data_IF_286184201883
#
_entry.id   IF_286184201883
#
_cell.length_a   1.000
_cell.length_b   1.000
_cell.length_c   1.000
_cell.angle_alpha   90.00
_cell.angle_beta   90.00
_cell.angle_gamma   90.00
#
_symmetry.space_group_name_H-M   'P 1'
#
loop_
_entity.id
_entity.type
_entity.pdbx_description
1 polymer ?
2 polymer ?
3 polymer ?
4 polymer ?
5 non-polymer ?
6 non-polymer ?
7 water ?
#
loop_
_entity_poly.entity_id
_entity_poly.type
_entity_poly.pdbx_seq_one_letter_code
_entity_poly.pdbx_strand_id
2 'polydeoxyribonucleotide' '(DC)(DA)(DA)(DT)(DC)(DG)(DT)(DG)(DG)(DG)(DA)(DG)(DA)(DC)(DC)(DT)(DT)(DT)(DG)(DG)(DT)(DC)(DT)(DC)(DC)(DC)(DT)(DG)(DC)(DA)(DG)(DA)(DT)' ?
3 'polydeoxyribonucleotide' '(DA)(DT)(DC)(DT)(DG)(DC)(DA)(DG)(DG)(DG)(DT)(DC)(DT)(DG)(DG)(DT)(DT)(DT)(DC)(DC)(DA)(DG)(DA)(DC)(DC)' ?
4 'polydeoxyribonucleotide' '(DC)(DA)(DC)(DG)(DA)(DT)(DT)(DG)' ?
#
# COMPACT_ATOMS: atom_id res chain seq x y z
N UNK A 1 -23.86 -4.51 12.89
CA UNK A 1 -23.63 -5.79 12.24
C UNK A 1 -22.18 -6.29 12.14
N UNK A 2 -21.58 -6.18 10.96
CA UNK A 2 -20.23 -6.69 10.71
C UNK A 2 -19.19 -5.60 10.95
N UNK A 3 -18.07 -5.98 11.56
CA UNK A 3 -16.97 -5.05 11.82
C UNK A 3 -15.65 -5.78 11.57
N UNK A 4 -14.70 -5.09 10.93
CA UNK A 4 -13.35 -5.59 10.72
C UNK A 4 -12.37 -4.74 11.53
N UNK A 5 -11.33 -5.36 12.06
CA UNK A 5 -10.22 -4.64 12.65
C UNK A 5 -8.89 -5.13 12.12
N UNK A 6 -7.96 -4.19 11.90
CA UNK A 6 -6.70 -4.50 11.25
C UNK A 6 -5.55 -3.85 12.01
N UNK A 7 -4.66 -4.69 12.54
CA UNK A 7 -3.35 -4.24 13.00
C UNK A 7 -2.37 -4.52 11.86
N UNK A 8 -1.86 -3.50 11.16
CA UNK A 8 -1.22 -3.71 9.86
C UNK A 8 0.24 -4.15 9.90
N UNK A 9 0.90 -4.24 11.06
CA UNK A 9 2.34 -4.46 11.02
C UNK A 9 2.64 -5.94 10.70
N UNK A 10 3.93 -6.28 10.65
CA UNK A 10 4.33 -7.58 10.12
C UNK A 10 3.80 -8.72 10.99
N UNK A 11 3.68 -8.50 12.30
CA UNK A 11 3.13 -9.52 13.17
C UNK A 11 1.72 -9.18 13.63
N UNK A 12 1.05 -8.33 12.86
CA UNK A 12 -0.32 -7.95 13.09
C UNK A 12 -1.31 -9.02 12.62
N UNK A 13 -2.53 -8.56 12.39
CA UNK A 13 -3.65 -9.48 12.29
C UNK A 13 -4.85 -8.73 11.79
N UNK A 14 -5.84 -9.49 11.32
CA UNK A 14 -7.14 -8.96 10.94
C UNK A 14 -8.21 -9.73 11.68
N UNK A 15 -9.16 -9.00 12.26
CA UNK A 15 -10.25 -9.54 13.05
C UNK A 15 -11.58 -9.15 12.44
N UNK A 16 -12.51 -10.12 12.38
CA UNK A 16 -13.82 -9.96 11.76
C UNK A 16 -14.88 -10.32 12.80
N UNK A 17 -15.77 -9.37 13.11
CA UNK A 17 -16.87 -9.58 14.03
C UNK A 17 -18.17 -9.65 13.24
N UNK A 18 -18.99 -10.75 13.49
CA UNK A 18 -20.32 -11.02 12.95
C UNK A 18 -21.39 -10.33 13.76
N UNK A 19 -22.52 -10.03 13.14
CA UNK A 19 -23.70 -9.60 13.90
C UNK A 19 -24.09 -10.56 15.01
N UNK A 20 -23.84 -11.86 14.88
CA UNK A 20 -24.29 -12.79 15.90
C UNK A 20 -23.31 -12.91 17.07
N UNK A 21 -22.34 -11.99 17.17
CA UNK A 21 -21.37 -12.01 18.25
C UNK A 21 -20.21 -12.97 18.06
N UNK A 22 -20.18 -13.73 16.97
CA UNK A 22 -19.01 -14.56 16.78
C UNK A 22 -17.88 -13.74 16.17
N UNK A 23 -16.69 -14.33 16.15
CA UNK A 23 -15.53 -13.57 15.70
C UNK A 23 -14.52 -14.50 15.05
N UNK A 24 -13.69 -13.90 14.20
CA UNK A 24 -12.54 -14.57 13.61
C UNK A 24 -11.36 -13.63 13.67
N UNK A 25 -10.17 -14.20 13.76
CA UNK A 25 -8.92 -13.45 13.83
C UNK A 25 -7.89 -14.21 13.03
N UNK A 26 -7.18 -13.50 12.13
CA UNK A 26 -6.21 -14.12 11.21
C UNK A 26 -4.86 -13.42 11.33
N UNK A 27 -3.78 -14.18 11.45
CA UNK A 27 -2.45 -13.59 11.40
C UNK A 27 -2.16 -12.96 10.04
N UNK A 28 -1.48 -11.82 10.04
CA UNK A 28 -1.13 -11.22 8.75
C UNK A 28 -0.20 -12.17 7.97
N UNK A 29 -0.59 -12.62 6.78
CA UNK A 29 0.34 -13.40 5.94
C UNK A 29 1.57 -12.60 5.56
N UNK A 30 2.72 -13.26 5.58
CA UNK A 30 3.97 -12.63 5.17
C UNK A 30 4.77 -13.62 4.34
N UNK A 31 5.85 -13.10 3.74
CA UNK A 31 6.86 -13.88 3.03
C UNK A 31 8.23 -13.38 3.44
N UNK A 32 9.21 -14.25 3.26
CA UNK A 32 10.62 -13.91 3.43
C UNK A 32 11.18 -13.51 2.07
N UNK A 33 11.84 -12.37 2.00
CA UNK A 33 12.40 -11.87 0.75
C UNK A 33 13.83 -11.41 1.00
N UNK A 34 14.59 -11.31 -0.11
CA UNK A 34 15.97 -10.83 -0.08
C UNK A 34 15.96 -9.34 -0.33
N UNK A 35 16.59 -8.58 0.56
CA UNK A 35 16.86 -7.15 0.39
C UNK A 35 18.29 -6.90 0.84
N UNK A 36 19.09 -6.23 -0.01
CA UNK A 36 20.47 -5.89 0.35
C UNK A 36 21.21 -7.10 0.91
N UNK A 37 20.97 -8.27 0.33
CA UNK A 37 21.69 -9.49 0.66
C UNK A 37 21.39 -10.00 2.08
N UNK A 38 20.28 -9.58 2.68
CA UNK A 38 19.80 -10.16 3.92
C UNK A 38 18.32 -10.54 3.74
N UNK A 39 17.82 -11.36 4.67
CA UNK A 39 16.42 -11.78 4.63
C UNK A 39 15.58 -10.78 5.43
N UNK A 40 14.37 -10.50 4.94
CA UNK A 40 13.44 -9.56 5.55
C UNK A 40 12.04 -10.13 5.46
N UNK A 41 11.24 -9.95 6.50
CA UNK A 41 9.84 -10.35 6.45
C UNK A 41 9.04 -9.28 5.73
N UNK A 42 8.06 -9.68 4.93
CA UNK A 42 7.25 -8.66 4.29
C UNK A 42 5.86 -9.22 4.03
N UNK A 43 4.86 -8.35 4.24
CA UNK A 43 3.46 -8.73 4.13
C UNK A 43 3.19 -9.33 2.76
N UNK A 44 2.42 -10.41 2.74
CA UNK A 44 2.17 -11.17 1.51
C UNK A 44 0.94 -10.57 0.85
N UNK A 45 1.15 -9.75 -0.19
CA UNK A 45 0.05 -9.04 -0.83
C UNK A 45 -1.04 -9.98 -1.33
N UNK A 46 -0.65 -11.02 -2.07
CA UNK A 46 -1.67 -11.82 -2.73
C UNK A 46 -2.47 -12.65 -1.73
N UNK A 47 -1.81 -13.23 -0.72
CA UNK A 47 -2.57 -13.89 0.35
C UNK A 47 -3.55 -12.93 1.04
N UNK A 48 -3.13 -11.69 1.26
CA UNK A 48 -4.01 -10.75 1.97
C UNK A 48 -5.29 -10.51 1.18
N UNK A 49 -5.15 -10.21 -0.12
CA UNK A 49 -6.30 -9.91 -0.95
C UNK A 49 -7.17 -11.15 -1.11
N UNK A 50 -6.55 -12.32 -1.20
CA UNK A 50 -7.35 -13.55 -1.23
C UNK A 50 -8.08 -13.74 0.10
N UNK A 51 -7.40 -13.50 1.21
CA UNK A 51 -8.07 -13.61 2.51
C UNK A 51 -9.31 -12.71 2.55
N UNK A 52 -9.15 -11.44 2.17
CA UNK A 52 -10.27 -10.50 2.18
C UNK A 52 -11.36 -10.91 1.20
N UNK A 53 -11.00 -11.67 0.15
CA UNK A 53 -12.00 -12.04 -0.83
C UNK A 53 -12.96 -13.08 -0.27
N UNK A 54 -12.48 -13.97 0.58
CA UNK A 54 -13.26 -15.00 1.21
C UNK A 54 -13.92 -14.67 2.53
N UNK A 55 -13.92 -13.40 2.97
CA UNK A 55 -14.70 -13.04 4.14
C UNK A 55 -16.18 -13.00 3.80
N UNK A 56 -17.01 -13.43 4.76
CA UNK A 56 -18.46 -13.30 4.66
C UNK A 56 -18.93 -11.89 4.99
N UNK A 57 -18.04 -11.05 5.52
CA UNK A 57 -18.37 -9.65 5.77
C UNK A 57 -18.74 -8.95 4.46
N UNK A 58 -19.90 -8.33 4.38
CA UNK A 58 -20.39 -7.83 3.09
C UNK A 58 -19.70 -6.53 2.69
N UNK A 59 -19.82 -6.14 1.42
CA UNK A 59 -19.28 -4.85 0.98
C UNK A 59 -19.87 -3.67 1.75
N UNK A 60 -19.00 -2.72 2.09
CA UNK A 60 -19.39 -1.56 2.85
C UNK A 60 -19.20 -1.71 4.34
N UNK A 61 -18.97 -2.94 4.81
CA UNK A 61 -18.44 -3.16 6.14
C UNK A 61 -17.30 -2.18 6.39
N UNK A 62 -17.25 -1.62 7.57
CA UNK A 62 -16.16 -0.74 7.92
C UNK A 62 -15.00 -1.59 8.41
N UNK A 63 -13.79 -1.20 8.02
CA UNK A 63 -12.57 -1.75 8.59
C UNK A 63 -11.89 -0.64 9.40
N UNK A 64 -11.66 -0.89 10.69
CA UNK A 64 -10.88 0.02 11.53
C UNK A 64 -9.41 -0.42 11.48
N UNK A 65 -8.53 0.48 11.02
CA UNK A 65 -7.11 0.18 10.89
C UNK A 65 -6.33 1.14 11.77
N UNK A 66 -5.27 0.64 12.41
CA UNK A 66 -4.45 1.50 13.26
C UNK A 66 -3.63 2.47 12.40
N UNK A 67 -3.73 3.76 12.72
CA UNK A 67 -2.94 4.78 12.03
C UNK A 67 -1.46 4.53 12.21
N UNK A 68 -0.69 4.70 11.14
CA UNK A 68 0.76 4.56 11.30
C UNK A 68 1.26 5.84 11.94
N UNK A 69 2.10 5.69 12.95
CA UNK A 69 2.65 6.84 13.66
C UNK A 69 4.02 6.46 14.16
N UNK A 70 4.98 6.31 13.26
CA UNK A 70 6.31 5.85 13.66
C UNK A 70 6.96 6.90 14.55
N UNK A 71 7.81 6.46 15.48
CA UNK A 71 8.41 7.47 16.34
C UNK A 71 9.56 8.14 15.62
N UNK A 72 9.81 9.42 15.91
CA UNK A 72 10.96 10.09 15.27
C UNK A 72 12.30 9.41 15.53
N UNK A 73 12.45 8.71 16.66
CA UNK A 73 13.68 7.98 16.91
C UNK A 73 13.77 6.64 16.18
N UNK A 74 12.67 6.13 15.64
CA UNK A 74 12.73 4.95 14.77
C UNK A 74 13.50 5.25 13.51
N UNK A 75 14.26 4.26 13.03
CA UNK A 75 15.04 4.41 11.83
C UNK A 75 14.18 4.53 10.57
N UNK A 76 14.87 4.87 9.48
CA UNK A 76 14.17 5.12 8.23
C UNK A 76 13.56 3.85 7.65
N UNK A 77 14.13 2.68 7.93
CA UNK A 77 13.51 1.44 7.48
C UNK A 77 12.19 1.18 8.22
N UNK A 78 12.16 1.38 9.54
CA UNK A 78 10.90 1.36 10.27
C UNK A 78 9.86 2.28 9.66
N UNK A 79 10.25 3.50 9.31
CA UNK A 79 9.31 4.42 8.67
C UNK A 79 8.82 3.85 7.34
N UNK A 80 9.73 3.29 6.56
CA UNK A 80 9.35 2.71 5.28
C UNK A 80 8.35 1.58 5.48
N UNK A 81 8.67 0.63 6.39
CA UNK A 81 7.82 -0.53 6.65
C UNK A 81 6.43 -0.15 7.15
N UNK A 82 6.36 0.72 8.15
CA UNK A 82 5.03 1.14 8.58
C UNK A 82 4.28 1.84 7.45
N UNK A 83 4.99 2.67 6.66
CA UNK A 83 4.34 3.29 5.52
C UNK A 83 3.81 2.26 4.54
N UNK A 84 4.64 1.24 4.25
CA UNK A 84 4.33 0.24 3.22
C UNK A 84 3.19 -0.67 3.66
N UNK A 85 3.24 -1.13 4.91
CA UNK A 85 2.17 -1.97 5.45
C UNK A 85 0.83 -1.26 5.43
N UNK A 86 0.84 0.01 5.82
CA UNK A 86 -0.37 0.83 5.84
C UNK A 86 -0.99 0.93 4.45
N UNK A 87 -0.20 1.31 3.43
CA UNK A 87 -0.71 1.46 2.09
C UNK A 87 -1.19 0.15 1.50
N UNK A 88 -0.42 -0.92 1.71
CA UNK A 88 -0.80 -2.23 1.21
C UNK A 88 -2.14 -2.68 1.80
N UNK A 89 -2.34 -2.46 3.11
CA UNK A 89 -3.60 -2.87 3.74
C UNK A 89 -4.75 -2.01 3.26
N UNK A 90 -4.58 -0.68 3.36
CA UNK A 90 -5.65 0.25 3.00
C UNK A 90 -6.15 -0.01 1.58
N UNK A 91 -5.21 -0.18 0.63
CA UNK A 91 -5.62 -0.40 -0.75
C UNK A 91 -6.33 -1.74 -0.89
N UNK A 92 -5.82 -2.77 -0.20
CA UNK A 92 -6.48 -4.07 -0.21
C UNK A 92 -7.90 -3.99 0.34
N UNK A 93 -8.09 -3.25 1.44
CA UNK A 93 -9.42 -3.16 2.03
C UNK A 93 -10.38 -2.41 1.13
N UNK A 94 -9.93 -1.29 0.56
CA UNK A 94 -10.77 -0.51 -0.35
C UNK A 94 -11.08 -1.29 -1.61
N UNK A 95 -10.09 -2.03 -2.12
CA UNK A 95 -10.31 -2.80 -3.36
C UNK A 95 -11.24 -3.98 -3.14
N UNK A 96 -11.44 -4.40 -1.88
CA UNK A 96 -12.26 -5.56 -1.58
C UNK A 96 -13.65 -5.19 -1.07
N UNK A 97 -14.07 -3.94 -1.26
CA UNK A 97 -15.40 -3.51 -0.91
C UNK A 97 -15.54 -2.76 0.40
N UNK A 98 -14.50 -2.69 1.23
CA UNK A 98 -14.66 -2.25 2.62
C UNK A 98 -14.27 -0.79 2.80
N UNK A 99 -15.06 -0.07 3.58
CA UNK A 99 -14.79 1.33 3.91
C UNK A 99 -13.83 1.41 5.10
N UNK A 100 -12.77 2.21 4.96
CA UNK A 100 -11.60 2.16 5.83
C UNK A 100 -11.63 3.35 6.78
N UNK A 101 -11.53 3.09 8.08
CA UNK A 101 -11.49 4.17 9.06
C UNK A 101 -10.21 4.10 9.89
N UNK A 102 -9.27 5.03 9.70
CA UNK A 102 -8.05 5.00 10.52
C UNK A 102 -8.31 5.47 11.95
N UNK A 103 -7.84 4.67 12.92
CA UNK A 103 -8.00 4.94 14.35
C UNK A 103 -6.60 5.03 14.96
N UNK A 104 -6.36 6.08 15.73
CA UNK A 104 -5.07 6.21 16.40
C UNK A 104 -4.98 5.21 17.54
N UNK A 105 -3.74 4.81 17.86
CA UNK A 105 -3.55 3.85 18.95
C UNK A 105 -4.01 4.44 20.28
N UNK A 106 -3.79 5.74 20.50
CA UNK A 106 -4.20 6.35 21.76
C UNK A 106 -5.72 6.29 21.93
N UNK A 107 -6.47 6.36 20.83
CA UNK A 107 -7.92 6.33 20.94
C UNK A 107 -8.43 5.01 21.52
N UNK A 108 -8.12 3.88 20.88
CA UNK A 108 -8.72 2.65 21.37
C UNK A 108 -8.11 2.23 22.69
N UNK A 109 -6.85 2.59 22.95
CA UNK A 109 -6.29 2.34 24.29
C UNK A 109 -7.02 3.15 25.35
N UNK A 110 -7.34 4.41 25.07
CA UNK A 110 -8.08 5.23 26.04
C UNK A 110 -9.45 4.63 26.30
N UNK A 111 -10.10 4.13 25.25
CA UNK A 111 -11.48 3.65 25.33
C UNK A 111 -11.61 2.39 26.17
N UNK A 112 -10.58 1.56 26.19
CA UNK A 112 -10.55 0.35 27.00
C UNK A 112 -9.74 0.51 28.27
N UNK A 113 -9.34 1.75 28.60
CA UNK A 113 -8.59 2.03 29.81
C UNK A 113 -7.23 1.39 29.88
N UNK A 114 -6.53 1.29 28.75
CA UNK A 114 -5.24 0.62 28.68
C UNK A 114 -4.07 1.60 28.70
N UNK A 115 -4.31 2.86 29.01
CA UNK A 115 -3.26 3.87 28.93
C UNK A 115 -2.14 3.62 29.94
N UNK A 116 -0.91 3.81 29.49
CA UNK A 116 0.31 3.84 30.30
C UNK A 116 0.48 2.60 31.18
N UNK A 117 0.50 1.44 30.54
CA UNK A 117 0.77 0.21 31.26
C UNK A 117 2.27 -0.07 31.31
N UNK A 118 2.69 -0.77 32.37
CA UNK A 118 4.06 -1.26 32.40
C UNK A 118 4.26 -2.37 31.37
N UNK A 119 3.24 -3.20 31.15
CA UNK A 119 3.30 -4.32 30.22
C UNK A 119 2.13 -4.20 29.23
N UNK A 120 2.25 -3.32 28.24
CA UNK A 120 1.07 -2.98 27.42
C UNK A 120 0.59 -4.12 26.54
N UNK A 121 1.49 -4.99 26.07
CA UNK A 121 1.06 -6.07 25.20
C UNK A 121 0.32 -7.15 25.98
N UNK A 122 0.85 -7.53 27.15
CA UNK A 122 0.16 -8.45 28.05
C UNK A 122 -1.27 -7.97 28.34
N UNK A 123 -1.42 -6.69 28.67
CA UNK A 123 -2.75 -6.17 29.01
C UNK A 123 -3.68 -6.28 27.82
N UNK A 124 -3.14 -6.07 26.61
CA UNK A 124 -3.95 -6.12 25.40
C UNK A 124 -4.57 -7.48 25.22
N UNK A 125 -3.76 -8.54 25.36
CA UNK A 125 -4.28 -9.89 25.27
C UNK A 125 -5.31 -10.16 26.35
N UNK A 126 -5.09 -9.62 27.56
CA UNK A 126 -6.06 -9.84 28.62
C UNK A 126 -7.39 -9.19 28.27
N UNK A 127 -7.38 -7.88 27.99
CA UNK A 127 -8.60 -7.19 27.55
C UNK A 127 -9.29 -7.93 26.41
N UNK A 128 -8.53 -8.42 25.41
CA UNK A 128 -9.13 -9.10 24.28
C UNK A 128 -9.66 -10.50 24.67
N UNK A 129 -8.94 -11.21 25.55
CA UNK A 129 -9.49 -12.42 26.16
C UNK A 129 -10.85 -12.20 26.80
N UNK A 130 -11.03 -11.05 27.48
CA UNK A 130 -12.26 -10.78 28.22
C UNK A 130 -13.40 -10.39 27.28
N UNK A 131 -13.10 -9.61 26.23
CA UNK A 131 -14.12 -9.28 25.25
C UNK A 131 -14.48 -10.46 24.37
N UNK A 132 -13.53 -11.35 24.09
CA UNK A 132 -13.76 -12.49 23.21
C UNK A 132 -13.26 -13.74 23.90
N UNK A 133 -13.99 -14.21 24.93
CA UNK A 133 -13.59 -15.43 25.65
C UNK A 133 -13.34 -16.64 24.75
N UNK A 134 -14.10 -16.81 23.67
CA UNK A 134 -13.87 -17.98 22.82
C UNK A 134 -12.54 -17.92 22.10
N UNK A 135 -11.93 -16.73 22.00
CA UNK A 135 -10.61 -16.56 21.44
C UNK A 135 -9.51 -16.70 22.48
N UNK A 136 -9.84 -17.19 23.69
CA UNK A 136 -8.87 -17.16 24.78
C UNK A 136 -7.70 -18.11 24.54
N UNK A 137 -7.95 -19.26 23.91
CA UNK A 137 -6.82 -20.12 23.53
C UNK A 137 -5.91 -19.45 22.49
N UNK A 138 -6.46 -18.55 21.68
CA UNK A 138 -5.63 -17.94 20.62
C UNK A 138 -4.81 -16.77 21.13
N UNK A 139 -4.86 -16.48 22.44
CA UNK A 139 -4.18 -15.32 23.00
C UNK A 139 -3.19 -15.70 24.11
N UNK A 140 -2.78 -16.98 24.16
CA UNK A 140 -1.92 -17.45 25.24
C UNK A 140 -0.49 -16.96 25.09
N UNK A 141 0.02 -16.86 23.86
CA UNK A 141 1.42 -16.53 23.67
C UNK A 141 1.60 -15.02 23.63
N UNK A 142 2.81 -14.58 24.00
CA UNK A 142 3.12 -13.15 23.96
C UNK A 142 3.10 -12.63 22.53
N UNK A 143 3.50 -13.46 21.56
CA UNK A 143 3.47 -12.96 20.19
C UNK A 143 2.05 -12.83 19.63
N UNK A 144 1.03 -13.20 20.39
CA UNK A 144 -0.37 -13.07 20.00
C UNK A 144 -0.95 -11.68 20.24
N UNK A 145 -0.12 -10.71 20.65
CA UNK A 145 -0.69 -9.41 20.94
C UNK A 145 -1.25 -8.76 19.67
N UNK A 146 -0.70 -9.11 18.49
CA UNK A 146 -1.26 -8.59 17.25
C UNK A 146 -2.69 -9.06 17.02
N UNK A 147 -2.98 -10.31 17.35
CA UNK A 147 -4.37 -10.78 17.30
C UNK A 147 -5.23 -9.97 18.26
N UNK A 148 -4.71 -9.66 19.45
CA UNK A 148 -5.48 -8.89 20.42
C UNK A 148 -5.78 -7.47 19.92
N UNK A 149 -4.77 -6.76 19.41
CA UNK A 149 -5.06 -5.39 18.98
C UNK A 149 -6.00 -5.37 17.76
N UNK A 150 -5.90 -6.35 16.88
CA UNK A 150 -6.90 -6.45 15.83
C UNK A 150 -8.29 -6.60 16.42
N UNK A 151 -8.45 -7.50 17.40
CA UNK A 151 -9.73 -7.71 18.05
C UNK A 151 -10.19 -6.45 18.78
N UNK A 152 -9.25 -5.78 19.44
CA UNK A 152 -9.62 -4.57 20.18
C UNK A 152 -10.00 -3.44 19.22
N UNK A 153 -9.32 -3.33 18.08
CA UNK A 153 -9.77 -2.39 17.06
C UNK A 153 -11.20 -2.68 16.62
N UNK A 154 -11.46 -3.94 16.24
CA UNK A 154 -12.84 -4.28 15.87
C UNK A 154 -13.80 -4.03 17.04
N UNK A 155 -13.42 -4.46 18.26
CA UNK A 155 -14.31 -4.22 19.42
C UNK A 155 -14.58 -2.74 19.60
N UNK A 156 -13.58 -1.89 19.38
CA UNK A 156 -13.77 -0.44 19.46
C UNK A 156 -14.77 0.05 18.43
N UNK A 157 -14.52 -0.29 17.16
CA UNK A 157 -15.46 0.06 16.11
C UNK A 157 -16.88 -0.40 16.38
N UNK A 158 -17.01 -1.60 16.98
CA UNK A 158 -18.33 -2.15 17.32
C UNK A 158 -18.95 -1.44 18.54
N UNK A 159 -18.16 -0.76 19.36
CA UNK A 159 -18.72 -0.18 20.56
C UNK A 159 -18.95 -1.16 21.70
N UNK A 160 -18.22 -2.28 21.73
CA UNK A 160 -18.25 -3.22 22.84
C UNK A 160 -17.70 -2.55 24.11
N UNK A 161 -18.01 -3.15 25.27
CA UNK A 161 -17.56 -2.62 26.56
C UNK A 161 -17.04 -3.76 27.42
N UNK A 162 -15.96 -3.50 28.15
CA UNK A 162 -15.42 -4.47 29.10
C UNK A 162 -16.34 -4.55 30.32
N UNK A 163 -16.38 -5.70 31.02
CA UNK A 163 -17.26 -5.75 32.20
C UNK A 163 -16.71 -4.98 33.41
N UNK B 1 0.73 -7.99 -25.99
CA UNK B 1 0.90 -6.61 -26.40
C UNK B 1 0.34 -5.53 -25.46
N UNK B 2 -0.38 -5.92 -24.40
CA UNK B 2 -0.80 -4.98 -23.36
C UNK B 2 0.27 -4.91 -22.29
N UNK B 3 0.67 -3.70 -21.94
CA UNK B 3 1.68 -3.47 -20.89
C UNK B 3 1.25 -2.23 -20.10
N UNK B 4 1.41 -2.28 -18.77
CA UNK B 4 1.19 -1.14 -17.89
C UNK B 4 2.53 -0.71 -17.33
N UNK B 5 2.74 0.60 -17.20
CA UNK B 5 3.88 1.14 -16.47
C UNK B 5 3.41 2.11 -15.39
N UNK B 6 3.98 1.98 -14.19
CA UNK B 6 3.60 2.82 -13.06
C UNK B 6 4.84 3.49 -12.45
N UNK B 7 4.87 4.81 -12.47
CA UNK B 7 5.76 5.56 -11.60
C UNK B 7 4.98 5.89 -10.32
N UNK B 8 5.33 5.32 -9.17
CA UNK B 8 4.41 5.36 -8.01
C UNK B 8 4.46 6.61 -7.12
N UNK B 9 5.31 7.60 -7.35
CA UNK B 9 5.36 8.69 -6.40
C UNK B 9 4.17 9.65 -6.61
N UNK B 10 4.13 10.73 -5.80
CA UNK B 10 2.99 11.64 -5.77
C UNK B 10 2.85 12.43 -7.07
N UNK B 11 3.97 12.75 -7.73
CA UNK B 11 3.89 13.31 -9.06
C UNK B 11 4.01 12.29 -10.17
N UNK B 12 3.92 11.01 -9.85
CA UNK B 12 4.08 9.94 -10.81
C UNK B 12 2.84 9.76 -11.66
N UNK B 13 2.77 8.61 -12.34
CA UNK B 13 1.72 8.37 -13.34
C UNK B 13 1.63 6.89 -13.65
N UNK B 14 0.56 6.53 -14.36
CA UNK B 14 0.34 5.19 -14.87
C UNK B 14 0.18 5.26 -16.39
N UNK B 15 0.94 4.43 -17.10
CA UNK B 15 0.92 4.39 -18.55
C UNK B 15 0.45 3.01 -18.99
N UNK B 16 -0.40 3.01 -20.01
CA UNK B 16 -1.03 1.78 -20.53
C UNK B 16 -0.79 1.77 -22.03
N UNK B 17 -0.10 0.72 -22.50
CA UNK B 17 0.17 0.52 -23.92
C UNK B 17 -0.75 -0.59 -24.43
N UNK B 18 -1.54 -0.29 -25.45
CA UNK B 18 -2.39 -1.33 -26.02
C UNK B 18 -1.68 -2.05 -27.16
N UNK B 19 -2.17 -3.21 -27.59
CA UNK B 19 -1.45 -3.96 -28.62
C UNK B 19 -1.52 -3.33 -30.00
N UNK B 20 -2.39 -2.34 -30.22
CA UNK B 20 -2.41 -1.61 -31.47
C UNK B 20 -1.44 -0.43 -31.49
N UNK B 21 -0.51 -0.37 -30.53
CA UNK B 21 0.45 0.71 -30.47
C UNK B 21 -0.04 2.01 -29.86
N UNK B 22 -1.35 2.19 -29.70
CA UNK B 22 -1.82 3.36 -28.97
C UNK B 22 -1.44 3.26 -27.49
N UNK B 23 -1.59 4.39 -26.79
CA UNK B 23 -1.07 4.51 -25.43
C UNK B 23 -1.86 5.56 -24.65
N UNK B 24 -2.06 5.30 -23.37
CA UNK B 24 -2.62 6.30 -22.49
C UNK B 24 -1.69 6.51 -21.30
N UNK B 25 -1.80 7.67 -20.69
CA UNK B 25 -1.02 7.98 -19.50
C UNK B 25 -1.88 8.88 -18.61
N UNK B 26 -2.03 8.52 -17.33
CA UNK B 26 -2.79 9.32 -16.39
C UNK B 26 -1.92 9.66 -15.19
N UNK B 27 -2.00 10.91 -14.74
CA UNK B 27 -1.32 11.34 -13.52
C UNK B 27 -1.89 10.58 -12.31
N UNK B 28 -1.03 10.34 -11.34
CA UNK B 28 -1.49 9.66 -10.13
C UNK B 28 -2.52 10.54 -9.41
N UNK B 29 -3.73 10.03 -9.16
CA UNK B 29 -4.67 10.77 -8.30
C UNK B 29 -4.10 10.95 -6.92
N UNK B 30 -4.34 12.11 -6.33
CA UNK B 30 -3.91 12.46 -4.97
C UNK B 30 -4.98 13.33 -4.35
N UNK B 31 -4.90 13.47 -3.01
CA UNK B 31 -5.72 14.37 -2.22
C UNK B 31 -4.83 15.16 -1.25
N UNK B 32 -5.32 16.32 -0.84
CA UNK B 32 -4.63 17.11 0.19
C UNK B 32 -5.18 16.67 1.54
N UNK B 33 -4.30 16.35 2.49
CA UNK B 33 -4.73 15.94 3.82
C UNK B 33 -3.87 16.65 4.86
N UNK B 34 -4.44 16.76 6.07
CA UNK B 34 -3.79 17.40 7.20
C UNK B 34 -3.00 16.36 7.98
N UNK B 35 -1.72 16.62 8.18
CA UNK B 35 -0.86 15.83 9.05
C UNK B 35 -0.06 16.81 9.89
N UNK B 36 -0.11 16.66 11.23
CA UNK B 36 0.58 17.58 12.16
C UNK B 36 0.44 19.05 11.74
N UNK B 37 -0.80 19.46 11.49
CA UNK B 37 -1.17 20.87 11.29
C UNK B 37 -0.55 21.50 10.03
N UNK B 38 -0.03 20.70 9.10
CA UNK B 38 0.24 21.19 7.74
C UNK B 38 -0.56 20.35 6.76
N UNK B 39 -0.50 20.76 5.50
CA UNK B 39 -1.16 20.06 4.39
C UNK B 39 -0.11 19.23 3.65
N UNK B 40 -0.51 18.02 3.22
CA UNK B 40 0.34 17.10 2.51
C UNK B 40 -0.44 16.53 1.34
N UNK B 41 0.27 16.08 0.31
CA UNK B 41 -0.35 15.27 -0.72
C UNK B 41 -0.15 13.81 -0.39
N UNK B 42 -1.20 13.02 -0.54
CA UNK B 42 -1.09 11.57 -0.48
C UNK B 42 -1.89 11.00 -1.63
N UNK B 43 -1.41 9.89 -2.17
CA UNK B 43 -2.10 9.24 -3.27
C UNK B 43 -3.54 8.96 -2.88
N UNK B 44 -4.42 9.00 -3.86
CA UNK B 44 -5.86 8.88 -3.62
C UNK B 44 -6.29 7.44 -3.92
N UNK B 45 -6.51 6.66 -2.85
CA UNK B 45 -6.67 5.22 -3.00
C UNK B 45 -7.91 4.86 -3.82
N UNK B 46 -9.06 5.44 -3.49
CA UNK B 46 -10.28 5.09 -4.22
C UNK B 46 -10.11 5.39 -5.72
N UNK B 47 -9.53 6.55 -6.05
CA UNK B 47 -9.41 6.95 -7.45
C UNK B 47 -8.47 6.06 -8.23
N UNK B 48 -7.40 5.60 -7.58
CA UNK B 48 -6.48 4.69 -8.27
C UNK B 48 -7.21 3.39 -8.60
N UNK B 49 -7.94 2.85 -7.64
CA UNK B 49 -8.61 1.57 -7.87
C UNK B 49 -9.67 1.71 -8.95
N UNK B 50 -10.45 2.80 -8.91
CA UNK B 50 -11.42 3.04 -9.97
C UNK B 50 -10.74 3.16 -11.34
N UNK B 51 -9.55 3.75 -11.39
CA UNK B 51 -8.85 3.88 -12.66
C UNK B 51 -8.36 2.53 -13.17
N UNK B 52 -7.84 1.70 -12.28
CA UNK B 52 -7.37 0.38 -12.71
C UNK B 52 -8.53 -0.45 -13.23
N UNK B 53 -9.68 -0.36 -12.57
CA UNK B 53 -10.85 -1.10 -13.02
C UNK B 53 -11.44 -0.58 -14.32
N UNK B 54 -11.17 0.69 -14.69
CA UNK B 54 -11.58 1.20 -15.99
C UNK B 54 -10.70 0.82 -17.16
N UNK B 55 -9.51 0.27 -16.92
CA UNK B 55 -8.61 -0.10 -18.01
C UNK B 55 -9.12 -1.33 -18.77
N UNK B 56 -8.95 -1.30 -20.09
CA UNK B 56 -9.30 -2.43 -20.95
C UNK B 56 -8.21 -3.49 -21.02
N UNK B 57 -7.01 -3.20 -20.49
CA UNK B 57 -5.99 -4.22 -20.34
C UNK B 57 -6.58 -5.44 -19.61
N UNK B 58 -6.46 -6.64 -20.17
CA UNK B 58 -7.12 -7.82 -19.59
C UNK B 58 -6.39 -8.31 -18.36
N UNK B 59 -7.01 -9.25 -17.60
CA UNK B 59 -6.34 -9.80 -16.41
C UNK B 59 -5.06 -10.57 -16.73
N UNK B 60 -4.10 -10.48 -15.81
CA UNK B 60 -2.79 -11.00 -16.05
C UNK B 60 -1.88 -10.09 -16.82
N UNK B 61 -2.37 -8.96 -17.35
CA UNK B 61 -1.47 -7.99 -17.97
C UNK B 61 -0.41 -7.59 -16.96
N UNK B 62 0.84 -7.64 -17.38
CA UNK B 62 1.95 -7.32 -16.48
C UNK B 62 2.03 -5.80 -16.27
N UNK B 63 2.21 -5.39 -15.01
CA UNK B 63 2.43 -3.99 -14.64
C UNK B 63 3.85 -3.83 -14.14
N UNK B 64 4.67 -3.07 -14.87
CA UNK B 64 6.03 -2.73 -14.45
C UNK B 64 5.98 -1.50 -13.54
N UNK B 65 6.48 -1.65 -12.32
CA UNK B 65 6.47 -0.58 -11.32
C UNK B 65 7.90 -0.35 -10.86
N UNK B 66 8.28 0.92 -10.72
CA UNK B 66 9.62 1.28 -10.28
C UNK B 66 9.81 0.89 -8.81
N UNK B 67 10.79 0.04 -8.54
CA UNK B 67 11.14 -0.32 -7.17
C UNK B 67 11.40 0.95 -6.37
N UNK B 68 10.86 0.99 -5.14
CA UNK B 68 11.23 2.07 -4.22
C UNK B 68 12.68 1.86 -3.79
N UNK B 69 13.50 2.88 -3.90
CA UNK B 69 14.89 2.79 -3.47
C UNK B 69 15.30 4.13 -2.85
N UNK B 70 14.78 4.47 -1.68
CA UNK B 70 15.06 5.79 -1.11
C UNK B 70 16.50 5.89 -0.63
N UNK B 71 17.04 7.07 -0.75
CA UNK B 71 18.44 7.21 -0.39
C UNK B 71 18.60 7.25 1.13
N UNK B 72 19.70 6.71 1.63
CA UNK B 72 19.96 6.84 3.08
C UNK B 72 20.01 8.29 3.56
N UNK B 73 20.31 9.24 2.67
CA UNK B 73 20.32 10.66 3.05
C UNK B 73 18.93 11.30 3.06
N UNK B 74 17.94 10.64 2.44
CA UNK B 74 16.57 11.15 2.48
C UNK B 74 16.00 11.06 3.88
N UNK B 75 15.15 12.02 4.22
CA UNK B 75 14.51 11.99 5.52
C UNK B 75 13.54 10.82 5.70
N UNK B 76 13.19 10.60 6.96
CA UNK B 76 12.35 9.47 7.33
C UNK B 76 10.94 9.60 6.76
N UNK B 77 10.48 10.82 6.51
CA UNK B 77 9.21 11.02 5.83
C UNK B 77 9.32 10.61 4.36
N UNK B 78 10.44 10.93 3.73
CA UNK B 78 10.72 10.40 2.42
C UNK B 78 10.54 8.90 2.35
N UNK B 79 11.18 8.17 3.29
CA UNK B 79 11.09 6.71 3.31
C UNK B 79 9.66 6.24 3.55
N UNK B 80 8.95 6.92 4.46
CA UNK B 80 7.56 6.56 4.75
C UNK B 80 6.71 6.67 3.48
N UNK B 81 6.75 7.84 2.84
CA UNK B 81 5.98 8.12 1.63
C UNK B 81 6.26 7.11 0.54
N UNK B 82 7.51 6.99 0.12
CA UNK B 82 7.82 6.04 -0.94
C UNK B 82 7.42 4.62 -0.52
N UNK B 83 7.51 4.30 0.77
CA UNK B 83 6.99 3.02 1.22
C UNK B 83 5.48 2.94 1.06
N UNK B 84 4.76 3.96 1.55
CA UNK B 84 3.31 4.02 1.44
C UNK B 84 2.86 3.93 -0.01
N UNK B 85 3.39 4.83 -0.85
CA UNK B 85 3.05 4.86 -2.28
C UNK B 85 3.24 3.50 -2.93
N UNK B 86 4.34 2.82 -2.60
CA UNK B 86 4.67 1.57 -3.27
C UNK B 86 3.68 0.46 -2.89
N UNK B 87 3.36 0.34 -1.60
CA UNK B 87 2.43 -0.70 -1.17
C UNK B 87 1.01 -0.45 -1.64
N UNK B 88 0.60 0.82 -1.65
CA UNK B 88 -0.73 1.18 -2.16
C UNK B 88 -0.90 0.79 -3.65
N UNK B 89 0.12 1.07 -4.46
CA UNK B 89 0.08 0.72 -5.89
C UNK B 89 0.19 -0.79 -6.11
N UNK B 90 1.18 -1.44 -5.49
CA UNK B 90 1.31 -2.88 -5.58
C UNK B 90 0.00 -3.58 -5.22
N UNK B 91 -0.56 -3.26 -4.04
CA UNK B 91 -1.82 -3.88 -3.62
C UNK B 91 -2.95 -3.56 -4.59
N UNK B 92 -3.01 -2.31 -5.08
CA UNK B 92 -4.05 -1.93 -6.02
C UNK B 92 -3.90 -2.67 -7.34
N UNK B 93 -2.66 -2.87 -7.80
CA UNK B 93 -2.45 -3.58 -9.06
C UNK B 93 -2.81 -5.05 -8.92
N UNK B 94 -2.34 -5.70 -7.85
CA UNK B 94 -2.64 -7.11 -7.64
C UNK B 94 -4.14 -7.34 -7.50
N UNK B 95 -4.85 -6.46 -6.76
CA UNK B 95 -6.27 -6.70 -6.55
C UNK B 95 -7.05 -6.53 -7.85
N UNK B 96 -6.51 -5.81 -8.80
CA UNK B 96 -7.23 -5.56 -10.05
C UNK B 96 -6.89 -6.60 -11.10
N UNK B 97 -6.12 -7.62 -10.74
CA UNK B 97 -5.83 -8.71 -11.64
C UNK B 97 -4.57 -8.59 -12.45
N UNK B 98 -3.71 -7.60 -12.18
CA UNK B 98 -2.51 -7.40 -12.97
C UNK B 98 -1.30 -8.00 -12.26
N UNK B 99 -0.36 -8.49 -13.06
CA UNK B 99 0.88 -9.06 -12.56
C UNK B 99 1.91 -7.95 -12.37
N UNK B 100 2.54 -7.91 -11.19
CA UNK B 100 3.38 -6.78 -10.76
C UNK B 100 4.84 -7.20 -10.85
N UNK B 101 5.61 -6.47 -11.64
CA UNK B 101 7.04 -6.73 -11.84
C UNK B 101 7.81 -5.48 -11.43
N UNK B 102 8.43 -5.49 -10.26
CA UNK B 102 9.24 -4.32 -9.86
C UNK B 102 10.47 -4.22 -10.75
N UNK B 103 10.79 -3.01 -11.19
CA UNK B 103 11.92 -2.73 -12.08
C UNK B 103 12.74 -1.63 -11.43
N UNK B 104 14.02 -1.90 -11.19
CA UNK B 104 14.90 -0.86 -10.66
C UNK B 104 15.05 0.27 -11.67
N UNK B 105 15.14 1.51 -11.18
CA UNK B 105 15.32 2.64 -12.10
C UNK B 105 16.62 2.51 -12.91
N UNK B 106 17.66 1.88 -12.37
CA UNK B 106 18.88 1.71 -13.14
C UNK B 106 18.66 0.84 -14.38
N UNK B 107 17.68 -0.06 -14.34
CA UNK B 107 17.46 -0.99 -15.45
C UNK B 107 16.87 -0.28 -16.67
N UNK B 108 15.76 0.43 -16.49
CA UNK B 108 15.13 1.02 -17.67
C UNK B 108 15.89 2.24 -18.18
N UNK B 109 16.62 2.94 -17.32
CA UNK B 109 17.45 4.04 -17.81
C UNK B 109 18.61 3.51 -18.65
N UNK B 110 19.30 2.47 -18.19
CA UNK B 110 20.38 1.90 -18.99
C UNK B 110 19.84 1.33 -20.30
N UNK B 111 18.69 0.68 -20.24
CA UNK B 111 18.06 0.14 -21.45
C UNK B 111 17.87 1.21 -22.52
N UNK B 112 17.57 2.44 -22.13
CA UNK B 112 17.37 3.54 -23.05
C UNK B 112 18.59 4.43 -23.15
N UNK B 113 19.70 4.05 -22.52
CA UNK B 113 20.88 4.89 -22.57
C UNK B 113 20.73 6.24 -21.90
N UNK B 114 19.81 6.37 -20.94
CA UNK B 114 19.64 7.62 -20.21
C UNK B 114 20.58 7.77 -19.02
N UNK B 115 21.26 6.69 -18.61
CA UNK B 115 22.17 6.77 -17.47
C UNK B 115 23.09 7.99 -17.57
N UNK B 116 23.34 8.60 -16.41
CA UNK B 116 24.42 9.57 -16.21
C UNK B 116 24.20 10.86 -17.03
N UNK B 117 23.07 11.50 -16.78
CA UNK B 117 22.79 12.79 -17.39
C UNK B 117 22.90 13.92 -16.37
N UNK B 118 23.13 15.13 -16.89
CA UNK B 118 23.04 16.31 -16.05
C UNK B 118 21.60 16.82 -15.94
N UNK B 119 20.76 16.52 -16.93
CA UNK B 119 19.34 16.90 -16.92
C UNK B 119 18.47 15.66 -17.09
N UNK B 120 18.50 14.73 -16.13
CA UNK B 120 17.81 13.43 -16.34
C UNK B 120 16.31 13.53 -16.54
N UNK B 121 15.66 14.53 -15.94
CA UNK B 121 14.21 14.68 -16.12
C UNK B 121 13.89 15.14 -17.53
N UNK B 122 14.59 16.18 -17.99
CA UNK B 122 14.43 16.63 -19.38
C UNK B 122 14.64 15.49 -20.36
N UNK B 123 15.66 14.64 -20.10
CA UNK B 123 16.00 13.60 -21.07
C UNK B 123 14.90 12.55 -21.15
N UNK B 124 14.29 12.23 -20.00
CA UNK B 124 13.21 11.26 -19.96
C UNK B 124 12.04 11.74 -20.79
N UNK B 125 11.66 13.01 -20.61
CA UNK B 125 10.61 13.59 -21.42
C UNK B 125 10.97 13.58 -22.90
N UNK B 126 12.23 13.90 -23.22
CA UNK B 126 12.63 13.83 -24.63
C UNK B 126 12.52 12.41 -25.14
N UNK B 127 13.00 11.43 -24.37
CA UNK B 127 12.95 10.05 -24.84
C UNK B 127 11.51 9.53 -24.96
N UNK B 128 10.63 9.93 -24.05
CA UNK B 128 9.24 9.47 -24.16
C UNK B 128 8.55 10.15 -25.33
N UNK B 129 8.87 11.42 -25.59
CA UNK B 129 8.36 12.11 -26.78
C UNK B 129 8.70 11.35 -28.06
N UNK B 130 9.87 10.71 -28.11
CA UNK B 130 10.24 9.98 -29.32
C UNK B 130 9.53 8.64 -29.38
N UNK B 131 9.48 7.91 -28.26
CA UNK B 131 8.79 6.62 -28.29
C UNK B 131 7.31 6.79 -28.54
N UNK B 132 6.71 7.88 -28.05
CA UNK B 132 5.26 8.08 -28.10
C UNK B 132 4.95 9.47 -28.62
N UNK B 133 5.18 9.71 -29.91
CA UNK B 133 5.04 11.08 -30.44
C UNK B 133 3.64 11.68 -30.30
N UNK B 134 2.60 10.88 -30.12
CA UNK B 134 1.30 11.50 -29.86
C UNK B 134 1.14 11.98 -28.41
N UNK B 135 2.10 11.68 -27.54
CA UNK B 135 2.11 12.20 -26.17
C UNK B 135 2.97 13.45 -26.06
N UNK B 136 3.41 14.01 -27.19
CA UNK B 136 4.38 15.10 -27.17
C UNK B 136 3.79 16.35 -26.51
N UNK B 137 2.54 16.68 -26.82
CA UNK B 137 1.89 17.82 -26.17
C UNK B 137 1.75 17.60 -24.67
N UNK B 138 1.65 16.34 -24.23
CA UNK B 138 1.50 16.04 -22.81
C UNK B 138 2.84 15.89 -22.08
N UNK B 139 3.96 16.22 -22.74
CA UNK B 139 5.27 16.07 -22.10
C UNK B 139 6.11 17.34 -22.14
N UNK B 140 5.49 18.49 -22.42
CA UNK B 140 6.27 19.70 -22.65
C UNK B 140 6.56 20.49 -21.38
N UNK B 141 5.88 20.22 -20.27
CA UNK B 141 6.19 20.85 -19.00
C UNK B 141 7.19 20.01 -18.22
N UNK B 142 7.93 20.68 -17.32
CA UNK B 142 8.90 19.95 -16.52
C UNK B 142 8.23 19.02 -15.52
N UNK B 143 7.07 19.40 -14.98
CA UNK B 143 6.34 18.58 -14.03
C UNK B 143 5.83 17.28 -14.64
N UNK B 144 5.88 17.17 -15.96
CA UNK B 144 5.41 16.00 -16.70
C UNK B 144 6.41 14.87 -16.72
N UNK B 145 7.53 14.98 -16.00
CA UNK B 145 8.49 13.90 -16.11
C UNK B 145 7.96 12.61 -15.51
N UNK B 146 7.00 12.70 -14.59
CA UNK B 146 6.35 11.50 -14.08
C UNK B 146 5.62 10.73 -15.18
N UNK B 147 4.93 11.45 -16.06
CA UNK B 147 4.35 10.81 -17.23
C UNK B 147 5.43 10.15 -18.07
N UNK B 148 6.58 10.82 -18.22
CA UNK B 148 7.66 10.26 -19.02
C UNK B 148 8.11 8.93 -18.43
N UNK B 149 8.36 8.88 -17.11
CA UNK B 149 8.93 7.64 -16.58
C UNK B 149 7.94 6.49 -16.64
N UNK B 150 6.65 6.77 -16.44
CA UNK B 150 5.65 5.71 -16.59
C UNK B 150 5.60 5.21 -18.02
N UNK B 151 5.65 6.13 -18.99
CA UNK B 151 5.69 5.74 -20.41
C UNK B 151 6.94 4.94 -20.72
N UNK B 152 8.09 5.35 -20.20
CA UNK B 152 9.33 4.64 -20.45
C UNK B 152 9.34 3.28 -19.78
N UNK B 153 8.84 3.19 -18.54
CA UNK B 153 8.71 1.90 -17.87
C UNK B 153 7.87 0.93 -18.72
N UNK B 154 6.70 1.39 -19.16
CA UNK B 154 5.88 0.54 -20.02
C UNK B 154 6.61 0.22 -21.33
N UNK B 155 7.37 1.17 -21.88
CA UNK B 155 8.13 0.90 -23.10
C UNK B 155 9.23 -0.14 -22.85
N UNK B 156 9.86 -0.09 -21.68
CA UNK B 156 10.81 -1.12 -21.29
C UNK B 156 10.15 -2.50 -21.32
N UNK B 157 9.01 -2.64 -20.67
CA UNK B 157 8.36 -3.93 -20.60
C UNK B 157 7.90 -4.43 -21.94
N UNK B 158 7.50 -3.52 -22.83
CA UNK B 158 7.05 -3.94 -24.16
C UNK B 158 8.19 -4.16 -25.13
N UNK B 159 9.42 -3.81 -24.77
CA UNK B 159 10.55 -4.01 -25.67
C UNK B 159 10.74 -3.00 -26.78
N UNK B 160 10.17 -1.79 -26.67
CA UNK B 160 10.37 -0.78 -27.70
C UNK B 160 11.85 -0.35 -27.77
N UNK B 161 12.20 0.36 -28.85
CA UNK B 161 13.56 0.82 -29.07
C UNK B 161 13.52 2.24 -29.60
N UNK B 162 14.42 3.09 -29.12
CA UNK B 162 14.58 4.41 -29.72
C UNK B 162 15.14 4.27 -31.14
N UNK B 163 14.73 5.14 -32.08
CA UNK B 163 15.07 4.96 -33.50
C UNK B 163 16.53 5.26 -33.83
X LIG F 1 1.12 -4.70 16.47
X LIG G 1 -0.19 -1.77 16.08
X LIG H 1 5.18 -7.16 18.85
X LIG I 1 -4.38 -14.85 27.55
X LIG I 1 -4.74 -16.22 27.34
X LIG I 1 -4.86 -14.34 28.89
X LIG I 1 -4.41 -13.01 29.11
X LIG J 1 -18.18 3.32 18.21
X LIG J 1 -17.15 4.09 17.63
X LIG J 1 -18.39 3.83 19.60
X LIG J 1 -17.16 4.27 20.15
X LIG K 1 -15.63 -10.27 -0.61
X LIG K 1 -15.32 -10.81 0.66
X LIG K 1 -16.78 -9.29 -0.50
X LIG K 1 -17.39 -9.43 0.75
X LIG L 1 8.61 10.09 -10.55
X LIG M 1 10.18 7.33 -9.97
X LIG N 1 8.96 15.40 -10.10
X LIG O 1 -9.43 -5.61 -16.14
X LIG O 1 -8.55 -6.38 -15.33
X LIG O 1 -9.78 -4.27 -15.53
X LIG O 1 -11.19 -4.12 -15.39
X LIG P 1 13.52 -0.04 2.44
X LIG P 1 13.40 -0.73 3.67
X LIG P 1 13.29 -0.95 1.25
X LIG P 1 13.20 -0.15 0.08
X LIG Q 1 3.07 10.29 8.31
X LIG Q 1 2.79 9.01 8.88
X LIG Q 1 4.47 10.32 7.77
X LIG Q 1 4.54 11.22 6.68
#
# INVERSE_FOLDING_TARGET
GWVIGVDPDIGGAIAVLSPDGSSQVFDNPFVHIVVSEVIRKRLDTKSIIQLLRGLDAPPGTTAYIEKSSPFPTDGKQGWWSTGFSYGLWIASLVASGFSVVPIASQTWKAYFGLMRSETPADDSRQAASILFPDKDQSLKLKKHHGRAEALLLAAYGKGLVLP
GWVIGVDPDIGGAIAVLSPDGSSQVFDNPFVHIVVSEVIRKRLDTKSIIQLLRGLDAPPGTTAYIEKSSPFPTDGKQGWWSTGFSYGLWIASLVASGFSVVPIASQTWKAYFGLMRSETPADDSRQAASILFPDKDQSLKLKKHHGRAEALLLAAYGKGLVLP
MN MN
MN MN
MN MN
EDO C1 O1 C2 O2
EDO C1 O1 C2 O2
EDO C1 O1 C2 O2
MN MN
MN MN
MN MN
EDO C1 O1 C2 O2
EDO C1 O1 C2 O2
EDO C1 O1 C2 O2
#
